data_IF_763095945657
#
_entry.id   IF_763095945657
#
_cell.length_a   1.000
_cell.length_b   1.000
_cell.length_c   1.000
_cell.angle_alpha   90.00
_cell.angle_beta   90.00
_cell.angle_gamma   90.00
#
_symmetry.space_group_name_H-M   'P 1'
#
loop_
_entity.id
_entity.type
_entity.pdbx_description
1 polymer ?
#
# COMPACT_ATOMS: atom_id res chain seq x y z
N UNK A 1 -17.17 -21.58 19.41
CA UNK A 1 -18.11 -20.32 19.43
C UNK A 1 -19.29 -20.30 18.75
N UNK A 2 -20.45 -20.64 19.21
CA UNK A 2 -21.66 -20.45 18.50
C UNK A 2 -21.73 -19.47 17.48
N UNK A 3 -22.61 -19.56 16.08
CA UNK A 3 -22.43 -18.20 14.96
C UNK A 3 -22.98 -17.69 15.66
N UNK A 4 -24.18 -17.48 16.74
CA UNK A 4 -25.12 -16.33 17.25
C UNK A 4 -24.53 -15.77 18.19
N UNK A 5 -23.70 -16.74 19.02
CA UNK A 5 -22.47 -15.56 19.57
C UNK A 5 -21.90 -14.55 18.45
N UNK A 6 -20.98 -15.16 17.66
CA UNK A 6 -20.45 -14.26 16.55
C UNK A 6 -21.32 -13.24 15.80
N UNK A 7 -21.95 -13.36 15.94
CA UNK A 7 -23.17 -12.32 15.36
C UNK A 7 -23.58 -11.08 16.29
N UNK A 8 -23.89 -11.99 17.30
CA UNK A 8 -24.28 -10.72 18.87
C UNK A 8 -23.05 -10.09 19.03
N UNK A 9 -21.90 -10.66 19.22
CA UNK A 9 -20.63 -10.00 19.28
C UNK A 9 -20.28 -8.37 18.48
N UNK A 10 -20.50 -8.87 16.95
CA UNK A 10 -20.38 -8.00 15.54
C UNK A 10 -21.32 -6.95 15.72
N UNK A 11 -22.39 -7.29 16.30
CA UNK A 11 -23.91 -6.47 16.23
C UNK A 11 -23.44 -5.61 17.52
N UNK A 12 -22.66 -5.79 18.43
CA UNK A 12 -22.41 -4.70 19.42
C UNK A 12 -21.47 -4.11 19.50
N UNK A 13 -20.45 -4.76 18.40
CA UNK A 13 -18.90 -3.70 17.98
C UNK A 13 -19.48 -2.70 17.01
N UNK A 14 -20.02 -3.43 16.57
CA UNK A 14 -20.82 -2.14 15.32
C UNK A 14 -21.31 -0.99 15.98
N UNK A 15 -22.00 -1.13 16.54
CA UNK A 15 -23.19 -0.53 17.25
C UNK A 15 -21.93 0.59 18.40
N UNK A 16 -21.07 0.12 18.98
CA UNK A 16 -20.04 0.95 20.01
C UNK A 16 -19.07 1.64 18.67
N UNK A 17 -18.94 1.22 17.50
CA UNK A 17 -17.81 1.57 17.00
C UNK A 17 -18.53 3.26 16.25
N UNK A 18 -19.88 2.99 15.80
CA UNK A 18 -20.65 4.23 15.27
C UNK A 18 -20.73 5.50 16.46
N UNK A 19 -20.62 4.42 17.61
CA UNK A 19 -21.27 5.89 19.04
C UNK A 19 -19.42 6.57 18.76
N UNK A 20 -18.74 5.67 18.77
CA UNK A 20 -17.09 6.27 19.51
C UNK A 20 -17.09 7.23 18.36
N UNK A 21 -17.59 7.33 16.74
CA UNK A 21 -17.16 7.97 15.52
C UNK A 21 -18.16 8.62 16.13
N UNK A 22 -19.00 9.11 16.48
CA UNK A 22 -20.05 10.21 16.56
C UNK A 22 -19.16 11.10 18.16
N UNK A 23 -18.80 10.46 18.73
CA UNK A 23 -18.20 10.98 19.80
C UNK A 23 -16.56 11.83 19.46
N UNK A 24 -16.08 11.19 18.72
CA UNK A 24 -14.74 11.64 18.25
C UNK A 24 -15.14 12.51 17.63
N UNK A 25 -16.06 12.84 16.46
CA UNK A 25 -16.19 13.72 15.10
C UNK A 25 -17.10 15.27 16.36
N UNK A 26 -17.76 14.92 16.91
CA UNK A 26 -18.14 16.41 18.31
C UNK A 26 -16.78 16.78 18.99
N UNK A 27 -16.16 15.75 19.25
CA UNK A 27 -14.97 16.70 20.90
C UNK A 27 -13.84 16.94 19.38
N UNK A 28 -13.58 16.36 17.80
CA UNK A 28 -12.18 16.75 17.42
C UNK A 28 -12.61 17.90 15.98
N UNK A 29 -12.30 18.62 16.11
CA UNK A 29 -12.08 19.07 14.47
C UNK A 29 -12.03 18.39 13.48
N UNK A 30 -13.31 19.39 12.12
CA UNK A 30 -12.82 18.33 11.12
C UNK A 30 -11.68 18.17 10.75
N UNK A 31 -10.07 18.82 10.84
CA UNK A 31 -9.02 18.41 9.70
C UNK A 31 -8.62 17.29 10.94
N UNK A 32 -9.25 16.72 11.90
CA UNK A 32 -8.83 15.31 12.71
C UNK A 32 -9.91 14.43 11.96
N UNK A 33 -10.49 14.12 11.64
CA UNK A 33 -11.46 13.27 10.60
C UNK A 33 -10.97 12.16 10.32
N UNK A 34 -10.23 12.51 9.88
CA UNK A 34 -9.30 10.90 9.30
C UNK A 34 -9.05 9.84 10.45
N UNK A 35 -8.86 10.27 11.81
CA UNK A 35 -8.40 9.58 12.86
C UNK A 35 -9.58 9.18 13.34
N UNK A 36 -10.55 9.32 13.08
CA UNK A 36 -12.05 8.69 13.75
C UNK A 36 -11.77 7.24 13.59
N UNK A 37 -11.48 6.48 12.65
CA UNK A 37 -11.56 5.01 12.47
C UNK A 37 -10.51 4.27 13.75
N UNK A 38 -9.61 5.01 13.96
CA UNK A 38 -8.41 4.53 15.24
C UNK A 38 -9.26 4.49 16.38
N UNK A 39 -10.29 5.63 17.33
CA UNK A 39 -10.24 6.24 18.10
C UNK A 39 -11.18 4.87 18.67
N UNK A 40 -11.41 4.28 20.08
CA UNK A 40 -10.28 4.32 21.02
C UNK A 40 -9.52 3.30 21.51
N UNK A 41 -9.72 2.57 20.08
CA UNK A 41 -9.04 1.12 19.99
C UNK A 41 -7.55 1.44 19.56
N UNK A 42 -7.05 1.85 18.71
CA UNK A 42 -5.59 2.23 18.51
C UNK A 42 -4.85 2.98 19.22
N UNK A 43 -3.46 2.99 20.03
CA UNK A 43 -3.05 4.33 20.42
C UNK A 43 -1.56 3.50 19.73
N UNK A 44 -1.01 4.68 19.40
CA UNK A 44 0.56 5.29 19.35
C UNK A 44 1.74 5.76 20.24
N UNK A 45 2.79 5.86 19.65
CA UNK A 45 3.93 6.43 20.31
C UNK A 45 4.59 6.46 19.12
N UNK A 46 5.44 8.13 18.70
CA UNK A 46 6.05 8.48 17.62
C UNK A 46 7.94 8.58 18.68
N UNK A 47 7.97 8.50 17.63
CA UNK A 47 9.98 8.84 18.21
C UNK A 47 10.39 10.29 18.03
N UNK A 48 11.70 10.45 18.36
CA UNK A 48 12.11 11.88 18.19
C UNK A 48 11.79 12.10 17.28
N UNK A 49 11.75 11.82 15.62
CA UNK A 49 11.78 12.26 14.54
C UNK A 49 10.59 12.03 14.06
N UNK A 50 9.47 12.25 14.75
CA UNK A 50 8.03 11.85 14.67
C UNK A 50 7.55 10.99 13.97
N UNK A 51 8.16 9.62 13.69
CA UNK A 51 7.77 8.58 13.35
C UNK A 51 7.28 7.46 14.02
N UNK A 52 5.70 6.86 13.82
CA UNK A 52 5.68 5.86 14.14
C UNK A 52 6.57 4.78 15.01
N UNK A 53 6.60 4.36 15.76
CA UNK A 53 7.76 3.63 17.09
C UNK A 53 6.96 2.64 17.67
N UNK A 54 5.50 2.36 17.90
CA UNK A 54 4.98 1.87 18.87
C UNK A 54 3.52 1.82 18.49
N UNK A 55 2.75 0.50 18.38
CA UNK A 55 1.35 0.67 17.78
C UNK A 55 0.89 -0.41 19.12
N UNK A 56 -0.15 0.17 19.65
CA UNK A 56 -1.26 -0.93 20.41
C UNK A 56 -2.34 -0.33 19.71
N UNK A 57 -3.36 -1.85 19.53
CA UNK A 57 -4.87 -2.14 19.81
C UNK A 57 -5.13 -2.79 20.93
N UNK A 58 -6.00 -1.96 21.86
CA UNK A 58 -7.39 -2.60 22.30
C UNK A 58 -6.19 -3.04 23.74
N UNK A 59 -5.12 -2.16 23.89
CA UNK A 59 -3.86 -2.25 25.04
C UNK A 59 -2.79 -3.63 24.74
N UNK A 60 -3.24 -4.00 23.81
CA UNK A 60 -2.10 -5.40 23.15
C UNK A 60 -0.93 -4.42 22.11
N UNK A 61 0.35 -4.56 22.45
CA UNK A 61 0.99 -4.23 21.41
C UNK A 61 1.30 -4.98 20.63
N UNK A 62 1.26 -3.99 19.30
CA UNK A 62 1.43 -5.00 17.96
C UNK A 62 3.02 -4.75 17.54
N UNK A 63 3.80 -5.82 17.21
CA UNK A 63 4.92 -5.61 16.60
C UNK A 63 5.34 -5.03 15.33
N UNK A 64 5.86 -4.29 15.41
CA UNK A 64 5.53 -3.52 14.02
C UNK A 64 8.03 -3.60 13.84
N UNK A 65 8.06 -3.33 12.81
CA UNK A 65 9.65 -3.44 12.00
C UNK A 65 10.16 -2.36 11.80
N UNK A 66 11.55 -1.77 11.68
CA UNK A 66 11.74 -0.67 10.65
C UNK A 66 11.96 -1.51 9.51
N UNK A 67 12.42 0.14 8.64
CA UNK A 67 12.34 -0.45 7.02
C UNK A 67 13.75 -0.77 6.77
N UNK A 68 14.23 -1.57 5.73
CA UNK A 68 14.90 -2.60 5.27
C UNK A 68 15.25 -2.38 3.80
N UNK A 69 16.60 -1.71 3.49
CA UNK A 69 17.13 -1.06 2.40
C UNK A 69 17.66 -2.02 1.74
N UNK A 70 17.45 -1.91 0.19
CA UNK A 70 18.42 -2.61 -0.77
C UNK A 70 19.39 -3.23 -0.31
N UNK A 71 19.98 -4.36 -1.09
CA UNK A 71 20.99 -4.81 -0.62
C UNK A 71 21.86 -5.05 -1.90
N UNK A 72 21.52 -4.04 -3.10
CA UNK A 72 21.26 -3.82 -4.63
C UNK A 72 20.93 -4.49 -5.61
N UNK A 73 20.50 -5.74 -5.21
CA UNK A 73 19.47 -6.33 -6.51
C UNK A 73 18.51 -5.45 -7.17
N UNK A 74 17.83 -5.68 -8.46
CA UNK A 74 17.12 -4.82 -8.93
C UNK A 74 15.17 -5.08 -7.82
N UNK A 75 14.52 -4.31 -8.52
CA UNK A 75 13.09 -4.98 -7.65
C UNK A 75 12.25 -4.87 -8.82
N UNK A 76 11.28 -5.95 -8.48
CA UNK A 76 9.65 -6.10 -9.09
C UNK A 76 8.78 -5.76 -8.37
N UNK A 77 8.35 -4.31 -8.74
CA UNK A 77 6.63 -4.27 -8.16
C UNK A 77 5.66 -5.19 -9.36
N UNK A 78 5.35 -5.22 -8.37
CA UNK A 78 4.26 -6.77 -9.42
C UNK A 78 2.95 -6.12 -8.59
N UNK A 79 1.86 -5.61 -10.14
CA UNK A 79 0.84 -4.98 -9.82
C UNK A 79 -0.27 -5.91 -10.30
N UNK A 80 -1.31 -5.03 -10.35
CA UNK A 80 -2.83 -6.35 -10.23
C UNK A 80 -3.47 -6.16 -11.94
N UNK A 81 -2.54 -5.71 -12.87
CA UNK A 81 -3.28 -5.81 -13.96
C UNK A 81 -3.05 -6.67 -14.70
N UNK A 82 -3.74 -7.47 -15.48
CA UNK A 82 -3.64 -8.54 -16.38
C UNK A 82 -2.65 -9.41 -17.14
N UNK A 83 -1.76 -8.38 -17.26
CA UNK A 83 -0.09 -8.49 -18.38
C UNK A 83 0.45 -9.38 -17.33
N UNK A 84 0.18 -9.48 -15.63
CA UNK A 84 1.19 -10.28 -15.59
C UNK A 84 1.71 -11.85 -15.53
N UNK A 85 0.40 -12.26 -15.96
CA UNK A 85 -0.26 -13.58 -16.20
C UNK A 85 0.71 -14.02 -17.48
N UNK A 86 1.49 -12.96 -17.96
CA UNK A 86 2.12 -13.38 -19.88
C UNK A 86 3.42 -13.39 -19.41
N UNK A 87 3.81 -13.14 -18.22
CA UNK A 87 4.90 -13.14 -18.10
C UNK A 87 5.70 -14.49 -17.36
N UNK A 88 6.34 -15.23 -17.91
CA UNK A 88 7.09 -16.38 -17.11
C UNK A 88 7.87 -16.50 -16.20
N UNK A 89 6.68 -17.28 -15.77
CA UNK A 89 7.22 -17.82 -13.61
C UNK A 89 8.63 -17.40 -13.49
N UNK A 90 9.19 -18.46 -13.94
CA UNK A 90 10.66 -18.39 -13.80
C UNK A 90 11.78 -16.86 -13.98
N UNK A 91 10.99 -15.80 -14.81
CA UNK A 91 11.35 -14.97 -14.54
C UNK A 91 11.48 -14.00 -13.01
N UNK A 92 10.29 -14.48 -11.76
CA UNK A 92 10.49 -13.83 -10.49
C UNK A 92 11.37 -14.49 -9.90
N UNK A 93 12.44 -14.72 -10.27
CA UNK A 93 13.34 -15.69 -9.65
C UNK A 93 14.13 -14.27 -8.32
N UNK A 94 14.38 -14.73 -6.35
CA UNK A 94 14.33 -14.23 -5.75
C UNK A 94 15.85 -14.12 -5.80
N UNK A 95 16.47 -14.75 -6.70
CA UNK A 95 18.01 -15.01 -6.32
C UNK A 95 18.53 -13.50 -6.92
N UNK A 96 17.94 -13.17 -8.19
CA UNK A 96 18.39 -12.28 -8.96
C UNK A 96 17.31 -10.69 -8.84
N UNK A 97 15.80 -11.14 -8.35
CA UNK A 97 15.08 -9.58 -8.21
C UNK A 97 14.95 -9.65 -6.41
N UNK A 98 14.94 -8.87 -5.89
CA UNK A 98 13.76 -8.67 -4.89
C UNK A 98 12.59 -7.95 -5.24
N UNK A 99 11.41 -8.83 -4.68
CA UNK A 99 9.83 -8.73 -5.00
C UNK A 99 9.01 -8.03 -4.36
N UNK A 100 8.10 -6.91 -4.87
CA UNK A 100 7.11 -6.58 -4.04
C UNK A 100 5.67 -6.56 -4.93
N UNK A 101 4.76 -6.84 -4.20
CA UNK A 101 3.40 -7.14 -4.36
C UNK A 101 2.59 -5.94 -3.93
N UNK A 102 1.72 -5.69 -4.63
CA UNK A 102 0.31 -4.99 -4.20
C UNK A 102 -0.87 -5.55 -4.15
N UNK A 103 -1.72 -5.18 -3.36
CA UNK A 103 -3.06 -6.09 -3.16
C UNK A 103 -3.04 -7.24 -3.52
N UNK A 104 -3.81 -7.80 -4.82
CA UNK A 104 -3.84 -9.24 -4.90
C UNK A 104 -3.00 -9.72 -5.94
N UNK A 105 -1.75 -8.97 -5.78
CA UNK A 105 -0.29 -9.59 -6.29
C UNK A 105 0.06 -10.93 -5.65
N UNK A 106 -0.66 -10.76 -4.17
CA UNK A 106 -0.04 -12.03 -3.75
C UNK A 106 -1.02 -13.18 -3.74
N UNK A 107 -1.94 -13.30 -5.10
CA UNK A 107 -1.79 -15.00 -5.17
C UNK A 107 -1.05 -15.84 -6.10
N UNK A 108 -0.26 -14.88 -6.44
CA UNK A 108 1.37 -15.40 -7.13
C UNK A 108 2.12 -15.94 -6.28
N UNK A 109 2.19 -15.84 -4.84
CA UNK A 109 2.64 -16.87 -4.02
C UNK A 109 2.85 -17.78 -3.90
N UNK A 110 2.39 -19.06 -4.51
CA UNK A 110 2.64 -20.68 -4.59
C UNK A 110 4.01 -20.42 -5.67
N UNK A 111 3.88 -19.39 -6.68
CA UNK A 111 5.64 -19.49 -7.43
C UNK A 111 6.12 -18.25 -6.98
N UNK A 112 5.84 -17.26 -6.53
CA UNK A 112 6.97 -16.11 -6.30
C UNK A 112 7.13 -15.72 -5.26
N UNK A 113 8.42 -15.21 -4.88
CA UNK A 113 8.71 -15.37 -2.84
C UNK A 113 8.34 -13.87 -2.88
N UNK A 114 7.60 -13.29 -2.43
CA UNK A 114 7.67 -11.61 -2.16
C UNK A 114 8.51 -11.56 -0.81
N UNK A 115 10.03 -10.55 -0.85
CA UNK A 115 10.05 -9.92 0.04
C UNK A 115 9.17 -9.13 0.45
N UNK A 116 8.46 -8.00 0.05
CA UNK A 116 7.59 -6.18 0.27
C UNK A 116 6.09 -7.35 -0.16
N UNK A 117 5.12 -6.82 0.83
CA UNK A 117 3.56 -6.76 0.20
C UNK A 117 3.15 -4.91 0.44
N UNK A 118 2.58 -4.18 0.13
CA UNK A 118 1.98 -3.09 0.29
C UNK A 118 0.53 -3.29 0.49
N UNK A 119 -0.33 -2.80 1.75
CA UNK A 119 -2.19 -2.73 1.59
C UNK A 119 -1.72 -1.53 2.43
N UNK A 120 -2.51 -0.23 1.47
CA UNK A 120 -3.43 0.92 1.75
C UNK A 120 -4.76 1.06 1.55
N UNK A 121 -5.28 0.49 0.73
CA UNK A 121 -6.06 0.42 0.33
C UNK A 121 -6.97 -0.65 1.37
N UNK A 122 -8.07 -0.05 2.61
CA UNK A 122 -8.82 -0.59 3.16
C UNK A 122 -10.28 -1.34 2.39
N UNK A 123 -10.85 -0.74 1.51
CA UNK A 123 -11.44 -1.46 0.99
C UNK A 123 -11.17 -3.46 -0.27
N UNK A 124 -9.83 -3.16 0.04
CA UNK A 124 -9.21 -4.37 -0.25
C UNK A 124 -9.35 -5.47 0.76
N UNK A 125 -8.41 -5.01 2.15
CA UNK A 125 -9.04 -5.77 3.33
C UNK A 125 -10.23 -6.46 3.16
N UNK A 126 -11.07 -5.62 3.09
CA UNK A 126 -12.61 -6.03 3.58
C UNK A 126 -12.93 -6.92 2.09
N UNK A 127 -12.48 -6.38 1.30
CA UNK A 127 -13.44 -7.88 0.23
C UNK A 127 -12.51 -9.10 0.02
N UNK A 128 -11.34 -8.91 0.17
CA UNK A 128 -9.83 -10.10 -0.30
C UNK A 128 -9.11 -10.38 1.41
N UNK A 129 -9.77 -10.76 2.65
CA UNK A 129 -10.00 -10.70 3.57
C UNK A 129 -8.57 -12.40 3.75
N UNK A 130 -8.95 -13.24 3.13
CA UNK A 130 -8.48 -14.59 2.65
C UNK A 130 -6.79 -14.09 1.92
N UNK A 131 -6.92 -13.20 0.78
CA UNK A 131 -5.67 -12.95 0.77
C UNK A 131 -4.65 -11.96 1.56
N UNK A 132 -5.03 -11.20 2.44
CA UNK A 132 -4.64 -10.33 3.21
C UNK A 132 -3.94 -11.59 4.42
N UNK A 133 -4.65 -12.70 5.10
CA UNK A 133 -4.41 -13.74 5.80
C UNK A 133 -3.28 -14.40 5.48
N UNK A 134 -3.40 -14.90 3.92
CA UNK A 134 -2.04 -15.15 3.32
C UNK A 134 -0.74 -14.69 3.52
N UNK A 135 -0.98 -13.45 3.40
CA UNK A 135 -0.15 -12.49 3.93
C UNK A 135 0.67 -12.37 4.51
N UNK A 136 -0.43 -12.20 6.25
CA UNK A 136 0.39 -12.11 7.58
C UNK A 136 0.77 -13.58 8.20
N UNK A 137 0.51 -14.42 7.18
CA UNK A 137 0.92 -16.11 7.62
C UNK A 137 2.61 -16.32 7.17
N UNK A 138 3.19 -15.23 6.36
CA UNK A 138 4.23 -15.26 5.50
C UNK A 138 5.46 -14.88 6.54
N UNK A 139 6.08 -15.46 7.21
CA UNK A 139 7.00 -15.09 8.08
C UNK A 139 8.80 -14.63 6.96
N UNK A 140 8.98 -14.72 6.30
CA UNK A 140 9.79 -13.95 5.48
C UNK A 140 9.84 -12.71 4.78
N UNK A 141 8.19 -12.24 4.90
CA UNK A 141 7.44 -10.92 3.99
C UNK A 141 7.46 -10.27 5.15
N UNK A 142 7.63 -8.98 4.73
CA UNK A 142 7.65 -7.56 5.34
C UNK A 142 6.29 -6.80 4.69
N UNK A 143 5.13 -6.66 4.92
CA UNK A 143 4.13 -6.11 5.05
C UNK A 143 4.10 -4.68 5.36
N UNK A 144 4.17 -3.69 4.25
CA UNK A 144 4.04 -2.06 4.47
C UNK A 144 2.54 -1.73 4.47
N UNK A 145 2.35 -1.21 5.54
CA UNK A 145 0.68 -0.67 5.21
C UNK A 145 0.49 0.58 6.39
N UNK A 146 -0.64 0.95 6.11
CA UNK A 146 -1.36 1.83 6.90
C UNK A 146 -1.71 1.58 8.09
N UNK A 147 -1.68 2.68 9.24
CA UNK A 147 -2.77 2.53 10.55
C UNK A 147 -4.39 2.58 10.14
N UNK A 148 -4.73 2.97 9.57
CA UNK A 148 -5.82 2.47 8.42
C UNK A 148 -6.00 1.06 8.36
N UNK A 149 -5.37 0.43 7.40
CA UNK A 149 -5.22 -0.76 6.81
C UNK A 149 -5.34 -2.17 8.13
N UNK A 150 -3.74 -1.93 8.91
CA UNK A 150 -3.84 -1.91 10.14
C UNK A 150 -5.06 -2.87 11.35
N UNK A 151 -5.38 -1.37 11.30
CA UNK A 151 -6.98 -1.31 12.15
C UNK A 151 -8.24 -1.70 11.27
N UNK A 152 -8.19 -1.87 9.96
CA UNK A 152 -9.46 -2.88 9.56
C UNK A 152 -8.76 -4.54 9.73
N UNK A 153 -7.74 -4.81 9.59
CA UNK A 153 -7.01 -6.28 9.79
C UNK A 153 -7.58 -6.83 11.23
N UNK A 154 -7.43 -5.47 12.24
CA UNK A 154 -7.48 -6.02 13.39
C UNK A 154 -8.97 -6.09 14.40
N UNK A 155 -9.31 -5.16 13.79
CA UNK A 155 -10.97 -5.15 13.58
C UNK A 155 -11.78 -6.62 12.95
N UNK A 156 -11.26 -6.63 11.68
CA UNK A 156 -11.94 -8.10 11.20
C UNK A 156 -11.68 -9.12 12.09
N UNK A 157 -10.26 -9.55 12.53
CA UNK A 157 -10.27 -10.72 13.21
C UNK A 157 -9.02 -10.20 14.87
N UNK A 158 -9.36 -10.07 15.66
CA UNK A 158 -9.16 -8.81 16.88
C UNK A 158 -7.98 -9.72 17.32
N UNK A 159 -8.12 -11.11 17.27
CA UNK A 159 -6.72 -11.90 17.95
C UNK A 159 -5.66 -12.72 16.90
N UNK A 160 -6.06 -11.96 15.66
CA UNK A 160 -5.06 -12.72 14.31
C UNK A 160 -3.64 -12.45 14.47
N UNK A 161 -3.08 -13.73 14.51
CA UNK A 161 -1.55 -13.89 14.57
C UNK A 161 -0.94 -13.45 13.08
N UNK A 162 -0.10 -12.43 13.48
CA UNK A 162 0.70 -11.22 12.51
C UNK A 162 2.13 -12.06 12.47
N UNK A 163 2.65 -13.04 11.42
CA UNK A 163 3.47 -13.65 11.27
C UNK A 163 4.72 -12.91 10.46
N UNK A 164 4.38 -12.41 9.14
CA UNK A 164 5.31 -11.33 8.61
C UNK A 164 5.51 -9.99 9.70
N UNK A 165 6.34 -9.28 9.39
CA UNK A 165 7.08 -8.24 9.48
C UNK A 165 6.11 -7.58 9.29
N UNK A 166 6.01 -6.35 10.37
CA UNK A 166 4.63 -5.06 9.64
C UNK A 166 5.69 -3.58 9.69
N UNK A 167 5.89 -3.16 8.50
CA UNK A 167 6.38 -1.32 8.49
C UNK A 167 5.36 -0.36 8.52
N UNK A 168 5.04 0.51 9.44
CA UNK A 168 3.85 1.98 9.40
C UNK A 168 4.16 2.47 8.41
N UNK A 169 3.51 2.38 7.29
CA UNK A 169 3.62 3.82 6.38
C UNK A 169 2.15 4.95 6.57
N UNK A 170 2.62 6.25 7.03
CA UNK A 170 1.47 7.17 6.67
C UNK A 170 1.32 8.30 5.39
N UNK A 171 0.06 8.35 5.03
CA UNK A 171 -0.21 9.30 4.04
C UNK A 171 0.31 10.54 4.96
N UNK A 172 1.03 11.63 4.29
CA UNK A 172 1.82 12.72 4.43
C UNK A 172 0.79 14.15 4.81
N UNK A 173 -0.53 13.71 3.92
CA UNK A 173 -1.26 14.52 4.37
C UNK A 173 -2.02 14.84 5.51
N UNK A 174 -2.01 13.57 5.58
CA UNK A 174 -3.46 12.90 6.81
C UNK A 174 -2.46 11.60 7.91
N UNK A 175 -1.63 12.29 8.21
CA UNK A 175 -0.51 11.60 9.83
C UNK A 175 -1.60 11.59 10.98
N UNK A 176 -1.28 10.01 11.31
CA UNK A 176 -2.20 9.78 12.21
C UNK A 176 -2.02 10.26 13.90
N UNK A 177 -3.12 10.63 14.70
CA UNK A 177 -3.56 11.54 15.72
C UNK A 177 -2.74 13.01 15.48
N UNK A 178 -2.43 13.52 14.28
CA UNK A 178 -2.05 14.79 14.01
C UNK A 178 -3.32 15.55 12.73
N UNK A 179 -3.48 16.95 12.91
CA UNK A 179 -3.88 17.27 12.02
C UNK A 179 -3.89 17.16 10.65
N UNK A 180 -4.49 16.80 9.91
CA UNK A 180 -4.61 17.00 8.23
C UNK A 180 -4.03 18.24 7.52
N UNK A 181 -3.16 18.02 6.49
CA UNK A 181 -2.10 19.37 6.15
C UNK A 181 -2.68 19.36 4.98
N UNK A 182 -2.77 20.68 3.56
CA UNK A 182 -2.73 20.80 2.98
C UNK A 182 -1.24 20.31 2.41
N UNK A 183 -1.15 19.92 0.76
CA UNK A 183 -0.09 19.64 0.23
C UNK A 183 1.10 20.53 0.07
N UNK A 184 0.51 22.22 -0.16
CA UNK A 184 1.56 22.90 -0.49
C UNK A 184 2.11 23.58 0.76
N UNK A 185 1.74 23.38 2.15
CA UNK A 185 2.44 23.84 3.18
C UNK A 185 3.46 22.67 3.78
N UNK A 186 3.27 20.87 3.01
CA UNK A 186 4.57 20.55 3.63
C UNK A 186 5.45 20.39 2.22
N UNK A 187 5.74 20.95 1.46
CA UNK A 187 6.88 20.81 0.40
C UNK A 187 8.00 21.11 0.51
N UNK A 188 9.07 20.27 0.99
CA UNK A 188 10.17 20.03 1.23
C UNK A 188 11.02 19.20 0.33
N UNK A 189 12.42 19.44 0.04
CA UNK A 189 13.55 18.59 -0.46
C UNK A 189 13.14 17.00 -0.56
N UNK A 190 12.52 16.66 0.52
CA UNK A 190 12.15 15.38 0.29
C UNK A 190 11.02 14.85 0.04
N UNK A 191 9.48 16.13 -0.32
CA UNK A 191 8.75 15.95 -1.02
C UNK A 191 7.89 17.10 -1.75
N UNK A 192 8.48 16.16 -3.13
CA UNK A 192 8.20 17.03 -4.41
C UNK A 192 6.92 17.50 -4.58
N UNK A 193 6.21 18.76 -4.55
CA UNK A 193 5.16 18.72 -4.97
C UNK A 193 5.25 19.62 -6.56
N UNK A 194 3.69 19.65 -7.39
CA UNK A 194 3.49 20.04 -8.60
C UNK A 194 2.10 20.42 -8.49
N UNK A 195 1.29 21.30 -8.24
CA UNK A 195 -0.14 21.68 -7.94
C UNK A 195 -0.66 20.87 -7.51
N UNK A 196 -1.43 19.68 -7.44
CA UNK A 196 -2.22 18.43 -6.92
C UNK A 196 -1.77 17.41 -6.60
N UNK A 197 -0.61 17.22 -7.42
CA UNK A 197 0.50 15.42 -7.04
C UNK A 197 1.69 15.97 -6.40
N UNK A 198 2.20 14.92 -5.33
CA UNK A 198 3.19 15.01 -5.06
C UNK A 198 4.14 13.52 -5.16
N UNK A 199 5.40 13.65 -4.92
CA UNK A 199 6.42 12.58 -4.65
C UNK A 199 7.10 12.43 -3.49
N UNK A 200 6.99 11.91 -2.49
CA UNK A 200 7.85 11.60 -1.32
C UNK A 200 9.37 10.64 -1.35
N UNK A 201 10.22 11.34 -1.22
CA UNK A 201 11.73 10.90 -1.18
C UNK A 201 11.82 10.26 0.18
N UNK A 202 10.97 10.78 1.39
CA UNK A 202 11.53 10.22 2.70
C UNK A 202 9.92 9.79 3.21
N UNK A 203 10.32 8.25 3.39
CA UNK A 203 8.86 7.81 3.69
C UNK A 203 8.93 7.58 4.99
N UNK A 204 9.42 8.14 5.99
CA UNK A 204 9.85 8.07 7.54
C UNK A 204 8.89 9.65 7.53
N UNK A 205 8.59 10.99 6.45
CA UNK A 205 8.11 11.57 6.87
C UNK A 205 6.20 11.79 6.24
N UNK A 206 6.17 10.23 5.36
CA UNK A 206 4.78 9.80 4.88
C UNK A 206 5.17 9.66 3.92
N UNK A 207 3.99 9.14 2.23
CA UNK A 207 3.92 9.06 1.06
C UNK A 207 2.71 10.05 0.71
N UNK A 208 2.37 10.02 -0.31
CA UNK A 208 1.55 10.78 -1.29
C UNK A 208 0.80 9.07 -2.30
N UNK A 209 -0.85 8.78 -1.84
CA UNK A 209 -1.09 7.82 -2.79
C UNK A 209 -1.20 8.19 -4.02
N UNK A 210 -1.24 8.62 -4.20
CA UNK A 210 -1.56 9.27 -6.00
C UNK A 210 -2.79 8.64 -6.49
N UNK A 211 -3.63 8.07 -5.95
CA UNK A 211 -5.11 7.36 -6.12
C UNK A 211 -4.28 6.09 -6.42
N UNK A 212 -2.80 5.05 -6.33
CA UNK A 212 -3.17 4.00 -6.66
C UNK A 212 -2.04 3.32 -5.68
N UNK A 213 -2.38 2.21 -5.06
CA UNK A 213 -1.32 1.29 -4.03
C UNK A 213 0.11 1.14 -5.15
N UNK A 214 0.10 0.99 -6.55
CA UNK A 214 1.46 1.14 -7.57
C UNK A 214 1.92 2.09 -6.88
N UNK A 215 1.63 3.28 -6.63
CA UNK A 215 2.42 4.47 -6.85
C UNK A 215 3.04 4.89 -5.41
N UNK A 216 2.03 4.47 -4.81
CA UNK A 216 3.19 4.31 -2.70
C UNK A 216 3.95 3.06 -2.79
N UNK A 217 3.99 2.12 -3.77
CA UNK A 217 4.94 1.10 -4.04
C UNK A 217 6.23 1.97 -4.24
N UNK A 218 5.84 2.96 -5.81
CA UNK A 218 6.82 3.41 -5.83
C UNK A 218 7.68 4.05 -5.29
N UNK A 219 7.18 5.16 -4.37
CA UNK A 219 8.06 5.82 -3.40
C UNK A 219 8.84 5.28 -2.42
N UNK A 220 7.97 3.74 -1.77
CA UNK A 220 9.00 2.72 -1.20
C UNK A 220 9.69 2.33 -1.33
N UNK A 221 9.80 1.86 -3.42
CA UNK A 221 10.88 1.69 -4.09
C UNK A 221 12.14 2.98 -3.43
N UNK A 222 12.11 3.87 -4.13
CA UNK A 222 12.50 4.85 -3.83
C UNK A 222 13.42 4.81 -2.69
N UNK A 223 12.63 5.05 -1.62
CA UNK A 223 13.18 5.58 -0.15
C UNK A 223 13.99 4.19 0.09
N UNK A 224 14.06 2.91 -0.15
CA UNK A 224 14.46 1.51 -0.03
C UNK A 224 15.60 1.56 -0.68
N UNK A 225 16.16 2.78 -1.29
CA UNK A 225 17.68 2.32 -1.99
C UNK A 225 17.20 2.24 -3.25
N UNK A 226 16.62 1.53 -4.19
CA UNK A 226 16.74 0.59 -5.27
C UNK A 226 16.89 1.31 -6.33
N UNK A 227 18.11 1.09 -7.22
CA UNK A 227 18.21 1.92 -8.51
C UNK A 227 17.69 1.48 -9.94
N UNK A 228 17.38 -0.30 -9.89
CA UNK A 228 16.62 -0.45 -11.17
C UNK A 228 15.73 -1.34 -10.41
N UNK A 229 14.20 -0.86 -11.13
CA UNK A 229 12.60 -1.31 -10.87
C UNK A 229 11.94 -1.55 -12.49
N UNK A 230 11.32 -2.78 -11.99
CA UNK A 230 10.57 -3.07 -13.45
C UNK A 230 8.79 -3.10 -12.55
N UNK A 231 8.08 -3.00 -13.67
CA UNK A 231 6.61 -3.18 -13.24
C UNK A 231 6.18 -3.88 -13.92
N UNK A 232 5.57 -5.27 -13.13
CA UNK A 232 4.64 -6.51 -13.67
C UNK A 232 3.45 -5.83 -14.01
N UNK A 233 2.52 -6.43 -14.71
CA UNK A 233 1.53 -6.03 -14.23
C UNK A 233 0.73 -4.51 -14.02
N UNK A 234 1.50 -3.39 -14.31
CA UNK A 234 0.72 -2.00 -14.73
C UNK A 234 0.39 -1.58 -16.15
N UNK A 235 -0.65 -2.01 -16.30
CA UNK A 235 -1.29 -2.07 -17.25
C UNK A 235 -2.39 -0.41 -17.20
N UNK A 236 -3.34 -0.52 -16.74
CA UNK A 236 -4.07 0.82 -16.41
C UNK A 236 -5.01 1.26 -17.47
N UNK A 237 -5.62 0.05 -18.33
CA UNK A 237 -6.02 0.39 -19.40
C UNK A 237 -7.48 -0.64 -19.48
N UNK A 238 -7.62 -1.64 -18.80
CA UNK A 238 -8.51 -2.46 -18.31
C UNK A 238 -9.52 -2.48 -17.44
N UNK A 239 -10.22 -1.52 -16.44
CA UNK A 239 -10.70 -1.13 -15.21
C UNK A 239 -11.99 -1.68 -15.51
N UNK A 240 -13.11 -2.12 -16.85
CA UNK A 240 -14.18 -3.11 -16.74
C UNK A 240 -13.87 -4.07 -17.05
N UNK A 241 -12.82 -5.25 -16.72
CA UNK A 241 -12.29 -6.40 -16.70
C UNK A 241 -11.91 -6.73 -15.48
N UNK A 242 -11.83 -8.17 -15.00
CA UNK A 242 -11.36 -8.48 -13.59
C UNK A 242 -9.89 -8.42 -13.69
N UNK A 243 -9.67 -8.02 -12.26
CA UNK A 243 -7.92 -8.18 -12.38
C UNK A 243 -7.71 -9.59 -12.09
N UNK A 244 -6.53 -10.00 -12.42
CA UNK A 244 -5.97 -11.25 -12.53
C UNK A 244 -6.32 -12.41 -11.22
N UNK A 245 -7.02 -11.45 -10.17
CA UNK A 245 -7.01 -12.53 -9.05
C UNK A 245 -9.27 -12.26 -8.32
N UNK A 246 -9.61 -11.70 -9.95
CA UNK A 246 -11.56 -11.98 -9.82
C UNK A 246 -11.28 -12.56 -11.07
N UNK A 247 -12.93 -13.00 -10.57
CA UNK A 247 -13.65 -13.44 -11.48
C UNK A 247 -14.51 -12.34 -11.98
N UNK A 248 -15.43 -13.04 -12.76
CA UNK A 248 -16.62 -12.46 -13.51
C UNK A 248 -17.84 -11.72 -12.84
N UNK A 249 -17.78 -12.73 -11.96
CA UNK A 249 -18.77 -12.55 -10.59
C UNK A 249 -18.35 -11.87 -9.26
N UNK A 250 -16.97 -11.77 -9.26
CA UNK A 250 -16.53 -10.62 -8.25
C UNK A 250 -15.66 -9.62 -8.04
N UNK A 251 -15.98 -9.30 -9.40
CA UNK A 251 -14.87 -7.51 -9.57
C UNK A 251 -15.62 -6.59 -8.51
N UNK A 252 -14.21 -5.81 -8.41
CA UNK A 252 -14.95 -4.71 -7.64
C UNK A 252 -14.60 -3.38 -8.09
N UNK A 253 -15.69 -2.43 -7.75
CA UNK A 253 -15.24 -0.87 -8.32
C UNK A 253 -14.08 -0.47 -7.77
N UNK A 254 -13.52 0.62 -8.88
CA UNK A 254 -12.60 1.14 -8.86
C UNK A 254 -12.87 2.50 -9.36
N UNK A 255 -12.39 3.46 -8.63
CA UNK A 255 -12.10 4.65 -9.19
C UNK A 255 -10.65 5.04 -10.36
N UNK A 256 -9.88 4.09 -10.55
CA UNK A 256 -9.03 4.29 -11.10
C UNK A 256 -8.98 5.03 -12.40
N UNK A 257 -9.83 4.33 -13.08
CA UNK A 257 -10.07 5.31 -14.48
C UNK A 257 -10.81 6.62 -14.57
N UNK A 258 -11.63 7.06 -13.96
CA UNK A 258 -11.79 8.82 -13.53
C UNK A 258 -10.54 9.51 -13.10
N UNK A 259 -9.82 8.50 -12.27
CA UNK A 259 -8.41 9.11 -11.87
C UNK A 259 -7.03 9.16 -12.58
N UNK A 260 -7.41 8.51 -13.90
CA UNK A 260 -6.38 8.08 -14.67
C UNK A 260 -5.43 9.22 -15.39
N UNK A 261 -6.12 10.01 -15.83
CA UNK A 261 -5.59 11.32 -16.76
C UNK A 261 -5.09 12.54 -15.60
N UNK A 262 -5.63 12.86 -14.73
CA UNK A 262 -5.78 14.00 -13.97
C UNK A 262 -5.01 13.72 -12.45
N UNK A 263 -4.82 12.23 -12.23
CA UNK A 263 -3.74 12.08 -11.11
C UNK A 263 -2.72 10.95 -11.56
N UNK A 264 -2.93 10.18 -12.11
CA UNK A 264 -2.43 8.63 -11.90
C UNK A 264 -1.43 8.88 -12.47
N UNK A 265 -1.67 9.66 -14.15
CA UNK A 265 -0.52 9.47 -15.35
C UNK A 265 0.66 10.63 -14.82
N UNK A 266 0.15 11.81 -14.10
CA UNK A 266 0.81 12.73 -13.88
C UNK A 266 1.61 12.57 -12.97
N UNK A 267 1.28 11.79 -11.76
CA UNK A 267 2.12 11.24 -10.77
C UNK A 267 2.98 10.30 -11.28
N UNK A 268 2.82 9.22 -12.32
CA UNK A 268 4.29 8.32 -12.71
C UNK A 268 4.71 9.63 -13.81
N UNK A 269 4.57 10.21 -14.77
CA UNK A 269 5.16 11.44 -15.18
C UNK A 269 6.24 12.57 -14.21
N UNK A 270 5.84 12.82 -13.19
CA UNK A 270 6.76 13.38 -11.82
C UNK A 270 7.42 12.29 -11.29
N UNK A 271 7.21 10.97 -10.95
CA UNK A 271 8.31 9.67 -10.44
C UNK A 271 9.39 9.70 -11.78
N UNK A 272 9.16 9.74 -12.98
CA UNK A 272 10.21 9.24 -14.30
C UNK A 272 11.29 10.32 -14.29
N UNK A 273 10.91 11.77 -13.92
CA UNK A 273 11.47 12.77 -13.87
C UNK A 273 12.21 12.90 -12.84
N UNK A 274 11.69 12.80 -11.33
CA UNK A 274 12.85 12.04 -10.51
C UNK A 274 13.66 11.19 -10.42
N UNK A 275 13.54 10.13 -10.66
CA UNK A 275 13.96 8.95 -11.24
C UNK A 275 15.75 9.17 -12.19
N UNK A 276 15.33 9.94 -13.31
CA UNK A 276 16.26 10.35 -13.92
C UNK A 276 17.53 11.76 -13.30
N UNK A 277 16.70 12.81 -12.51
CA UNK A 277 17.67 13.21 -11.09
C UNK A 277 18.27 12.45 -10.33
N UNK A 278 17.80 10.89 -9.95
CA UNK A 278 18.42 10.11 -8.97
C UNK A 278 19.31 9.52 -9.32
N UNK A 279 19.35 9.17 -11.22
CA UNK A 279 19.78 7.79 -11.33
C UNK A 279 19.42 6.54 -10.98
N UNK A 280 17.84 6.48 -11.31
CA UNK A 280 17.04 5.77 -11.05
C UNK A 280 16.50 5.26 -12.46
N UNK A 281 16.50 3.96 -12.72
CA UNK A 281 16.21 2.96 -13.90
C UNK A 281 14.62 2.75 -13.95
N UNK A 282 13.54 3.08 -14.41
CA UNK A 282 12.27 2.35 -14.18
C UNK A 282 12.23 1.67 -15.66
N UNK A 283 11.00 0.60 -15.64
CA UNK A 283 11.02 -0.05 -16.96
C UNK A 283 9.42 -0.32 -16.84
N UNK A 284 8.56 -0.50 -17.26
CA UNK A 284 6.95 -1.53 -17.31
C UNK A 284 7.13 -2.52 -18.49
N UNK A 285 6.87 -3.58 -17.97
CA UNK A 285 7.01 -4.94 -18.55
C UNK A 285 5.81 -5.32 -19.40
N UNK A 286 4.73 -4.30 -19.05
CA UNK A 286 3.49 -4.17 -19.68
C UNK A 286 3.46 -3.50 -20.68
N UNK A 287 3.51 -4.27 -21.68
CA UNK A 287 4.15 -3.75 -23.72
C UNK A 287 2.67 -2.72 -23.81
N UNK A 288 1.45 -3.37 -23.43
CA UNK A 288 0.11 -2.79 -23.42
C UNK A 288 -0.36 -1.11 -22.62
N UNK A 289 0.19 -1.08 -21.73
CA UNK A 289 -0.09 -0.12 -20.79
C UNK A 289 -0.26 1.26 -21.05
N UNK A 290 -1.46 1.76 -20.76
CA UNK A 290 -1.62 3.25 -20.56
C UNK A 290 -0.90 4.13 -20.01
N UNK A 291 0.23 3.56 -19.06
CA UNK A 291 1.42 4.28 -18.56
C UNK A 291 2.34 4.29 -19.57
N UNK A 292 2.82 5.38 -20.23
CA UNK A 292 3.97 6.03 -20.89
C UNK A 292 5.11 6.56 -20.48
N UNK A 293 5.14 6.94 -19.37
CA UNK A 293 6.24 7.45 -18.08
C UNK A 293 6.98 6.67 -18.53
N UNK A 294 7.27 5.23 -18.56
CA UNK A 294 8.23 4.22 -18.06
C UNK A 294 8.72 3.66 -19.63
N UNK A 295 9.80 3.86 -19.87
CA UNK A 295 10.20 2.53 -21.26
C UNK A 295 9.58 1.24 -20.90
N UNK A 296 8.83 0.99 -21.70
CA UNK A 296 8.46 -0.47 -22.16
C UNK A 296 9.44 -1.19 -22.74
N UNK A 297 9.66 -2.91 -22.22
CA UNK A 297 10.50 -3.57 -22.63
C UNK A 297 9.90 -4.95 -21.76
N UNK A 298 10.26 -5.87 -23.04
CA UNK A 298 9.51 -7.29 -22.87
C UNK A 298 10.82 -7.82 -22.09
N UNK A 299 10.17 -8.90 -21.14
CA UNK A 299 10.90 -9.60 -20.37
C UNK A 299 11.64 -10.26 -20.51
N UNK A 300 11.46 -10.95 -21.52
CA UNK A 300 12.63 -11.96 -22.74
C UNK A 300 14.00 -11.42 -22.63
N UNK A 301 13.73 -9.97 -23.12
CA UNK A 301 15.01 -9.00 -23.51
C UNK A 301 16.00 -8.78 -21.58
N UNK A 302 15.68 -9.42 -20.71
CA UNK A 302 16.42 -9.04 -19.25
C UNK A 302 17.06 -10.18 -19.06
N UNK A 303 16.78 -11.36 -19.32
CA UNK A 303 17.66 -12.25 -19.41
C UNK A 303 18.34 -13.08 -20.05
#
# INVERSE_FOLDING_TARGET
MTLINKISTEFINNWKYKITKSIYRNICGKKMKHNMNFWPHINILRNVNGKIDTVFFNKRNIDIASFEFSSGKPLIIIASGPSVIDIDIDFFNSEKFDILGVNGAYKLSKSVSFKYHVIIDRTFIINRFDIVSDILNNNSLTLLTTIDCLNEILMEDHLIAIKCKVVIIEHIDQPVYKKKKELFDIISDELIANQNIAFSLNLNKGFYDGNTVTYAALQIAFFLNYKEIYFAGLDMNNFDKPRFYEDSSDILSTELDENLKNTIIPCFDLSEELAKKNGIMIYNLSMFSAINSFKKIDFNSIL
#
